data_IF_548250650216
#
_entry.id   IF_548250650216
#
_cell.length_a   1.000
_cell.length_b   1.000
_cell.length_c   1.000
_cell.angle_alpha   90.00
_cell.angle_beta   90.00
_cell.angle_gamma   90.00
#
_symmetry.space_group_name_H-M   'P 1'
#
loop_
_entity.id
_entity.type
_entity.pdbx_description
1 polymer ?
#
# COMPACT_ATOMS: atom_id res chain seq x y z
N UNK A 1 -0.45 17.58 1.83
CA UNK A 1 -1.22 15.78 2.31
C UNK A 1 -0.25 15.43 3.15
N UNK A 2 -1.13 14.62 4.39
CA UNK A 2 -0.45 13.82 5.18
C UNK A 2 -0.18 12.71 4.59
N UNK A 3 1.20 12.16 4.60
CA UNK A 3 1.68 10.85 4.04
C UNK A 3 1.23 9.52 4.71
N UNK A 4 0.89 8.55 4.44
CA UNK A 4 0.95 7.58 5.07
C UNK A 4 1.97 6.74 4.63
N UNK A 5 2.54 5.37 5.68
CA UNK A 5 3.08 4.66 6.01
C UNK A 5 2.73 3.76 6.32
N UNK A 6 2.41 2.61 5.54
CA UNK A 6 1.49 1.46 5.33
C UNK A 6 2.75 0.00 5.53
N UNK A 7 2.24 -0.73 6.64
CA UNK A 7 3.58 -1.91 6.80
C UNK A 7 2.24 -3.32 6.22
N UNK A 8 2.86 -3.92 5.10
CA UNK A 8 2.58 -5.10 4.83
C UNK A 8 3.18 -6.15 5.07
N UNK A 9 2.49 -7.12 6.00
CA UNK A 9 3.20 -8.13 6.73
C UNK A 9 2.86 -9.33 5.43
N UNK A 10 2.49 -9.02 4.54
CA UNK A 10 2.47 -10.63 3.91
C UNK A 10 1.87 -11.74 4.48
N UNK A 11 2.41 -13.16 3.98
CA UNK A 11 1.82 -14.22 4.51
C UNK A 11 2.90 -14.25 6.07
N UNK A 12 2.80 -13.61 6.75
CA UNK A 12 3.95 -13.74 8.41
C UNK A 12 2.38 -13.08 9.42
N UNK A 13 3.19 -14.11 10.07
CA UNK A 13 1.98 -13.51 11.77
C UNK A 13 1.51 -14.54 12.23
N UNK A 14 1.45 -14.74 13.51
CA UNK A 14 0.65 -15.57 14.12
C UNK A 14 -0.02 -14.40 15.71
N UNK A 15 -0.55 -15.06 16.24
CA UNK A 15 -1.51 -14.65 17.46
C UNK A 15 -0.60 -14.11 18.36
N UNK A 16 0.77 -14.52 18.71
CA UNK A 16 2.01 -13.79 19.14
C UNK A 16 2.41 -12.55 19.09
N UNK A 17 2.25 -12.70 17.70
CA UNK A 17 2.91 -11.45 16.53
C UNK A 17 2.08 -10.33 16.77
N UNK A 18 1.20 -10.05 17.32
CA UNK A 18 0.39 -9.11 17.48
C UNK A 18 1.08 -8.42 18.98
N UNK A 19 1.67 -8.83 19.42
CA UNK A 19 2.55 -7.93 20.57
C UNK A 19 3.47 -7.15 19.87
N UNK A 20 3.59 -6.96 18.45
CA UNK A 20 4.62 -6.24 17.88
C UNK A 20 4.17 -4.72 17.75
N UNK A 21 2.30 -4.96 17.18
CA UNK A 21 1.06 -4.11 17.38
C UNK A 21 1.47 -3.30 18.86
N UNK A 22 1.14 -4.12 19.75
CA UNK A 22 1.14 -3.28 20.76
C UNK A 22 2.09 -2.27 21.32
N UNK A 23 3.43 -2.76 20.91
CA UNK A 23 4.82 -1.83 20.89
C UNK A 23 4.74 -1.23 20.47
N UNK A 24 4.36 -1.06 18.67
CA UNK A 24 4.39 -0.07 18.16
C UNK A 24 3.13 1.27 18.62
N UNK A 25 2.20 0.62 18.85
CA UNK A 25 0.74 2.20 19.88
C UNK A 25 1.51 2.35 20.77
N UNK A 26 2.41 1.58 21.76
CA UNK A 26 3.46 2.56 22.90
C UNK A 26 4.23 3.70 22.25
N UNK A 27 4.73 3.14 21.64
CA UNK A 27 5.89 3.83 20.67
C UNK A 27 5.47 4.79 19.63
N UNK A 28 3.84 5.06 19.42
CA UNK A 28 3.33 6.25 18.58
C UNK A 28 2.47 7.41 19.73
N UNK A 29 2.42 6.33 21.13
CA UNK A 29 1.43 7.00 22.06
C UNK A 29 2.41 7.70 22.55
N UNK A 30 3.91 7.70 22.63
CA UNK A 30 4.67 8.54 23.25
C UNK A 30 5.35 9.58 22.47
N UNK A 31 5.26 9.70 21.11
CA UNK A 31 5.64 10.37 19.76
C UNK A 31 5.05 10.49 18.79
N UNK A 32 3.52 11.39 18.90
CA UNK A 32 2.84 11.48 17.55
C UNK A 32 3.23 11.50 16.36
N UNK A 33 3.25 10.11 15.14
CA UNK A 33 3.80 10.89 14.21
C UNK A 33 3.21 11.64 12.90
N UNK A 34 4.12 12.24 12.42
CA UNK A 34 3.56 13.21 11.36
C UNK A 34 3.05 12.55 9.81
N UNK A 35 2.83 11.28 9.55
CA UNK A 35 2.20 10.96 9.13
C UNK A 35 0.80 10.21 9.74
N UNK A 36 0.36 9.46 8.93
CA UNK A 36 -0.67 8.06 9.37
C UNK A 36 0.08 7.16 9.18
N UNK A 37 -0.61 6.38 10.01
CA UNK A 37 0.48 4.47 10.17
C UNK A 37 -0.65 3.56 9.85
N UNK A 38 -0.36 2.62 9.03
CA UNK A 38 -1.33 1.61 8.78
C UNK A 38 -0.45 0.03 8.51
N UNK A 39 -1.25 -0.91 9.03
CA UNK A 39 -1.13 -1.88 9.42
C UNK A 39 -1.59 -3.13 8.66
N UNK A 40 -1.06 -3.87 7.43
CA UNK A 40 -1.73 -5.18 6.57
C UNK A 40 -1.40 -6.40 7.26
N UNK A 41 -1.77 -7.03 8.25
CA UNK A 41 -1.68 -8.16 8.74
C UNK A 41 -1.91 -9.43 8.12
N UNK A 42 -2.08 -10.55 8.00
CA UNK A 42 -3.06 -11.63 7.20
C UNK A 42 -4.51 -11.72 7.54
N UNK A 43 -5.55 -11.60 7.34
CA UNK A 43 -6.42 -11.57 7.19
C UNK A 43 -6.83 -12.36 8.49
N UNK A 44 -6.63 -13.46 9.44
CA UNK A 44 -6.46 -14.17 10.05
C UNK A 44 -6.38 -13.28 11.85
N UNK A 45 -5.83 -12.37 11.48
CA UNK A 45 -5.02 -11.70 12.33
C UNK A 45 -5.66 -10.27 12.81
N UNK A 46 -6.64 -9.44 11.50
CA UNK A 46 -7.34 -8.09 11.47
C UNK A 46 -8.06 -8.03 12.60
N UNK A 47 -9.15 -8.88 12.69
CA UNK A 47 -9.93 -8.42 14.26
C UNK A 47 -9.25 -8.81 15.18
N UNK A 48 -8.18 -9.65 15.56
CA UNK A 48 -7.48 -9.67 17.42
C UNK A 48 -6.69 -8.17 17.08
N UNK A 49 -5.86 -7.70 16.04
CA UNK A 49 -5.58 -6.66 15.62
C UNK A 49 -6.25 -5.11 16.27
N UNK A 50 -7.58 -5.22 15.29
CA UNK A 50 -8.34 -3.74 15.55
C UNK A 50 -8.29 -3.68 17.39
N UNK A 51 -9.37 -4.98 18.31
CA UNK A 51 -8.94 -4.90 19.27
C UNK A 51 -8.13 -4.52 20.16
N UNK A 52 -6.73 -4.44 19.87
CA UNK A 52 -5.66 -4.21 20.79
C UNK A 52 -5.02 -3.14 20.07
N UNK A 53 -5.53 -2.47 19.10
CA UNK A 53 -4.85 -1.51 18.24
C UNK A 53 -5.55 -0.25 18.82
N UNK A 54 -6.87 -0.58 19.02
CA UNK A 54 -7.92 1.10 18.82
C UNK A 54 -8.25 2.58 18.80
N UNK A 55 -7.44 2.33 17.03
CA UNK A 55 -7.73 3.45 16.52
C UNK A 55 -5.83 4.67 16.64
N UNK A 56 -5.21 3.80 17.18
CA UNK A 56 -3.71 4.57 16.96
C UNK A 56 -3.11 4.05 15.93
N UNK A 57 -3.43 2.58 15.19
CA UNK A 57 -3.06 2.20 13.80
C UNK A 57 -4.17 1.90 12.97
N UNK A 58 -4.10 2.34 11.89
CA UNK A 58 -4.90 1.67 11.33
C UNK A 58 -4.79 0.57 10.51
N UNK A 59 -6.02 -0.25 10.42
CA UNK A 59 -5.35 -1.38 9.69
C UNK A 59 -6.15 -2.24 8.36
N UNK A 60 -5.48 -2.83 7.71
CA UNK A 60 -5.97 -3.12 6.13
C UNK A 60 -5.84 -4.64 6.01
N UNK A 61 -6.59 -4.76 4.98
CA UNK A 61 -6.69 -6.30 3.95
C UNK A 61 -5.08 -6.23 3.28
N UNK A 62 -4.99 -7.27 3.24
CA UNK A 62 -3.89 -7.53 2.37
C UNK A 62 -4.27 -8.21 0.59
N UNK A 63 -6.02 -8.00 0.34
CA UNK A 63 -6.44 -8.39 -0.81
C UNK A 63 -8.11 -8.39 -0.80
N UNK A 64 -8.47 -8.62 -1.14
CA UNK A 64 -10.32 -8.93 -0.95
C UNK A 64 -11.10 -9.25 -2.38
N UNK A 65 -11.97 -10.13 -2.37
CA UNK A 65 -12.68 -10.30 -2.98
C UNK A 65 -13.57 -9.00 -3.61
N UNK A 66 -13.97 -9.01 -5.06
CA UNK A 66 -14.87 -8.45 -5.87
C UNK A 66 -16.50 -8.27 -5.39
N UNK A 67 -16.54 -9.24 -5.25
CA UNK A 67 -18.23 -9.70 -4.61
C UNK A 67 -18.50 -9.77 -3.38
N UNK A 68 -19.43 -9.39 -2.78
CA UNK A 68 -19.82 -9.43 -1.48
C UNK A 68 -20.25 -10.51 -0.50
N UNK A 69 -20.06 -11.32 -1.34
CA UNK A 69 -20.43 -12.69 -0.99
C UNK A 69 -20.84 -14.02 -1.90
N UNK A 70 -21.27 -14.99 -1.71
CA UNK A 70 -21.51 -15.88 -2.23
C UNK A 70 -20.41 -17.34 -2.07
N UNK A 71 -20.95 -17.92 -3.24
CA UNK A 71 -20.00 -19.32 -3.40
C UNK A 71 -18.41 -19.33 -3.96
N UNK A 72 -17.41 -18.78 -3.29
CA UNK A 72 -16.06 -18.34 -3.14
C UNK A 72 -15.50 -19.07 -2.16
N UNK A 73 -15.36 -20.17 -1.86
CA UNK A 73 -14.62 -20.85 -0.78
C UNK A 73 -13.22 -20.42 -0.70
N UNK A 74 -13.01 -19.96 0.45
CA UNK A 74 -11.49 -19.78 0.85
C UNK A 74 -11.40 -18.01 1.00
N UNK A 75 -11.95 -17.15 -0.04
CA UNK A 75 -12.11 -16.37 -0.43
C UNK A 75 -12.66 -14.91 0.79
N UNK A 76 -12.14 -13.90 0.65
CA UNK A 76 -12.92 -13.07 2.00
C UNK A 76 -12.92 -11.49 1.21
N UNK A 77 -14.46 -10.95 1.08
CA UNK A 77 -14.93 -10.09 0.96
C UNK A 77 -14.31 -8.84 1.48
N UNK A 78 -14.41 -7.48 0.85
CA UNK A 78 -14.25 -6.59 1.32
C UNK A 78 -15.60 -5.72 2.88
N UNK A 79 -16.02 -6.34 2.69
CA UNK A 79 -17.45 -6.34 3.43
C UNK A 79 -16.85 -7.15 5.03
N UNK A 80 -16.05 -7.62 4.95
CA UNK A 80 -15.91 -8.62 6.00
C UNK A 80 -14.64 -8.07 6.33
N UNK A 81 -13.62 -7.98 5.77
CA UNK A 81 -12.27 -7.22 6.51
C UNK A 81 -12.97 -5.56 6.49
N UNK A 82 -14.37 -5.03 6.22
CA UNK A 82 -14.36 -3.89 7.01
C UNK A 82 -15.19 -3.91 8.46
N UNK A 83 -15.49 -5.49 8.62
CA UNK A 83 -16.76 -5.85 9.55
C UNK A 83 -15.65 -6.07 10.47
N UNK A 84 -14.06 -7.10 10.48
CA UNK A 84 -13.48 -7.04 10.73
C UNK A 84 -12.27 -6.09 11.83
N UNK A 85 -12.88 -4.94 11.27
CA UNK A 85 -11.79 -3.50 11.84
C UNK A 85 -11.16 -3.05 10.64
N UNK A 86 -11.40 -3.20 9.37
CA UNK A 86 -10.10 -2.83 8.63
C UNK A 86 -10.33 -1.10 7.80
N UNK A 87 -9.62 -0.23 7.23
CA UNK A 87 -9.89 0.69 6.90
C UNK A 87 -9.38 0.94 5.47
N UNK A 88 -8.59 0.27 5.49
CA UNK A 88 -7.64 -0.52 4.10
C UNK A 88 -7.44 -1.50 3.70
N UNK A 89 -7.60 -1.40 2.28
CA UNK A 89 -7.22 -3.07 1.28
C UNK A 89 -6.52 -2.81 0.22
N UNK A 90 -4.80 -3.66 0.41
CA UNK A 90 -4.25 -3.10 -1.03
C UNK A 90 -4.95 -4.44 -1.75
N UNK A 91 -4.68 -3.47 -2.66
CA UNK A 91 -5.58 -4.58 -4.32
C UNK A 91 -4.06 -4.52 -5.41
N UNK A 92 -4.26 -5.78 -6.01
CA UNK A 92 -3.43 -5.62 -7.05
C UNK A 92 -1.47 -5.75 -7.02
N UNK A 93 -1.47 -6.18 -5.61
CA UNK A 93 -0.12 -6.42 -5.46
C UNK A 93 0.97 -6.90 -6.21
N UNK A 94 2.01 -6.82 -6.98
CA UNK A 94 2.85 -7.49 -7.73
C UNK A 94 2.85 -9.07 -7.38
N UNK A 95 3.06 -9.40 -5.96
CA UNK A 95 2.81 -10.89 -5.82
C UNK A 95 1.59 -11.50 -6.40
N UNK A 96 0.31 -10.85 -6.02
CA UNK A 96 -0.99 -11.09 -6.76
C UNK A 96 -1.34 -11.44 -8.04
N UNK A 97 -0.57 -10.80 -8.59
CA UNK A 97 -0.51 -10.15 -10.06
C UNK A 97 0.72 -11.17 -10.49
N UNK A 98 1.81 -11.72 -10.00
CA UNK A 98 2.56 -12.59 -10.36
C UNK A 98 2.34 -14.02 -10.38
N UNK A 99 1.80 -14.47 -8.98
CA UNK A 99 1.18 -15.78 -8.56
C UNK A 99 -0.36 -15.86 -8.76
N UNK A 100 -1.16 -15.21 -8.58
CA UNK A 100 -2.50 -15.33 -8.95
C UNK A 100 -2.82 -14.92 -10.16
N UNK A 101 -1.67 -14.38 -11.02
CA UNK A 101 -2.26 -14.20 -12.49
C UNK A 101 -3.31 -12.98 -12.41
N UNK A 102 -3.61 -12.11 -11.28
CA UNK A 102 -3.96 -11.28 -11.32
C UNK A 102 -3.94 -9.74 -12.36
N UNK A 103 -5.30 -9.58 -13.50
CA UNK A 103 -5.65 -8.80 -14.09
C UNK A 103 -5.45 -6.76 -13.32
N UNK A 104 -5.09 -6.02 -14.57
CA UNK A 104 -5.62 -4.86 -14.26
C UNK A 104 -7.44 -4.92 -13.99
N UNK A 105 -8.17 -5.54 -14.81
CA UNK A 105 -9.98 -5.17 -14.76
C UNK A 105 -10.12 -6.11 -13.19
N UNK A 106 -8.97 -7.08 -12.67
CA UNK A 106 -9.70 -7.35 -11.35
C UNK A 106 -9.48 -6.87 -10.50
N UNK A 107 -8.25 -6.38 -10.82
CA UNK A 107 -7.70 -4.87 -9.57
C UNK A 107 -8.68 -3.69 -9.30
N UNK A 108 -9.39 -3.63 -10.61
CA UNK A 108 -10.62 -2.22 -10.30
C UNK A 108 -11.45 -2.85 -10.41
N UNK A 109 -12.04 -4.06 -10.45
CA UNK A 109 -13.19 -4.46 -9.64
C UNK A 109 -13.06 -4.41 -8.28
N UNK A 110 -11.91 -4.87 -7.81
CA UNK A 110 -11.78 -5.18 -6.24
C UNK A 110 -11.57 -3.69 -5.05
N UNK A 111 -10.47 -2.74 -6.09
CA UNK A 111 -11.14 -1.26 -5.10
C UNK A 111 -12.54 -0.52 -5.57
N UNK A 112 -13.69 -1.01 -6.44
CA UNK A 112 -14.53 -0.71 -6.67
C UNK A 112 -15.45 -1.47 -5.49
N UNK A 113 -15.00 -2.87 -5.29
CA UNK A 113 -15.16 -3.24 -4.04
C UNK A 113 -15.23 -3.18 -2.44
N UNK A 114 -14.01 -2.68 -2.81
CA UNK A 114 -13.03 -1.64 -1.32
C UNK A 114 -14.25 -0.59 -0.91
N UNK A 115 -14.47 0.20 -1.93
CA UNK A 115 -15.10 1.43 -1.74
C UNK A 115 -16.76 1.01 -1.50
N UNK A 116 -17.41 0.21 -1.97
CA UNK A 116 -18.55 -0.48 -1.74
C UNK A 116 -18.51 -0.51 -0.11
N UNK A 117 -17.45 -1.00 0.39
CA UNK A 117 -17.74 -1.12 1.74
C UNK A 117 -17.20 -0.25 2.59
N UNK A 118 -16.79 0.68 2.11
CA UNK A 118 -16.09 1.68 2.62
C UNK A 118 -14.95 1.63 3.21
N UNK A 119 -13.62 0.96 2.36
CA UNK A 119 -12.71 1.07 2.40
C UNK A 119 -11.88 1.71 1.91
N UNK A 120 -10.81 2.31 2.27
CA UNK A 120 -9.81 2.96 0.95
C UNK A 120 -8.78 2.10 0.45
N UNK A 121 -9.26 1.84 -1.39
CA UNK A 121 -7.97 1.35 -1.53
C UNK A 121 -6.71 1.44 -2.07
N UNK A 122 -5.78 0.56 -1.75
CA UNK A 122 -4.32 0.83 -1.87
C UNK A 122 -4.09 -0.04 -3.87
N UNK A 123 -4.13 0.32 -4.32
CA UNK A 123 -4.07 -0.27 -5.83
C UNK A 123 -2.26 0.03 -6.16
N UNK A 124 -1.29 -1.19 -6.13
CA UNK A 124 -0.34 -1.59 -6.70
C UNK A 124 -0.13 -1.61 -8.06
N UNK A 125 0.96 -0.65 -8.58
CA UNK A 125 1.28 -0.63 -9.80
C UNK A 125 2.70 -0.59 -10.03
N UNK A 126 3.38 -1.56 -10.85
CA UNK A 126 4.98 -1.66 -11.11
C UNK A 126 4.83 -2.44 -11.97
N UNK A 127 6.51 -1.66 -12.63
CA UNK A 127 6.77 -3.32 -13.75
C UNK A 127 8.26 -4.18 -13.14
N UNK A 128 8.59 -5.26 -13.89
CA UNK A 128 9.15 -6.19 -13.75
C UNK A 128 10.61 -5.88 -14.62
N UNK A 129 12.04 -6.60 -13.44
CA UNK A 129 13.05 -6.53 -14.53
C UNK A 129 13.27 -5.99 -15.89
N UNK A 130 12.90 -7.11 -16.77
CA UNK A 130 12.65 -7.15 -18.12
C UNK A 130 11.79 -6.03 -18.61
N UNK A 131 10.99 -5.19 -18.10
CA UNK A 131 10.42 -4.27 -18.52
C UNK A 131 10.65 -2.87 -18.30
N UNK A 132 11.93 -2.68 -17.04
CA UNK A 132 12.69 -1.99 -16.82
C UNK A 132 14.04 -1.99 -17.92
N UNK A 133 14.67 -2.86 -18.53
CA UNK A 133 15.54 -3.32 -18.85
C UNK A 133 15.38 -2.65 -20.60
N UNK A 134 14.07 -2.72 -20.27
CA UNK A 134 13.57 -2.64 -22.13
C UNK A 134 12.99 -1.26 -22.42
N UNK A 135 12.94 -0.13 -21.38
CA UNK A 135 13.01 0.45 -21.09
C UNK A 135 11.59 1.04 -21.14
N UNK A 136 10.81 -0.23 -21.01
CA UNK A 136 8.70 0.09 -21.28
C UNK A 136 8.17 0.53 -19.66
N UNK A 137 9.01 0.86 -18.59
CA UNK A 137 8.41 1.05 -17.32
C UNK A 137 7.04 2.11 -17.45
N UNK A 138 7.46 3.08 -17.43
CA UNK A 138 6.64 4.28 -18.22
C UNK A 138 5.23 3.67 -18.78
N UNK A 139 5.03 2.68 -20.42
CA UNK A 139 4.27 2.25 -20.58
C UNK A 139 3.32 1.36 -20.28
N UNK A 140 4.44 0.28 -19.31
CA UNK A 140 3.54 -0.53 -18.30
C UNK A 140 2.83 0.04 -17.40
N UNK A 141 3.11 0.91 -16.26
CA UNK A 141 2.36 1.69 -15.53
C UNK A 141 1.77 2.42 -15.72
N UNK A 142 1.59 3.28 -17.04
CA UNK A 142 0.58 3.78 -17.30
C UNK A 142 -0.74 2.76 -17.68
N UNK A 143 -0.21 2.03 -18.29
CA UNK A 143 -1.31 0.74 -18.74
C UNK A 143 -2.37 0.35 -17.85
N UNK A 144 -1.32 -0.02 -16.62
CA UNK A 144 -1.90 -0.42 -15.56
C UNK A 144 -2.80 0.37 -14.58
N UNK A 145 -2.33 1.61 -14.19
CA UNK A 145 -3.29 2.78 -14.17
C UNK A 145 -4.60 2.90 -14.68
N UNK A 146 -4.27 2.69 -16.20
CA UNK A 146 -5.72 2.71 -17.25
C UNK A 146 -6.50 1.71 -16.69
N UNK A 147 -6.23 0.81 -16.26
CA UNK A 147 -6.56 -0.61 -16.67
C UNK A 147 -7.06 -0.64 -14.85
N UNK A 148 -6.33 -0.55 -14.14
CA UNK A 148 -6.65 -0.81 -12.51
C UNK A 148 -7.31 0.21 -11.60
N UNK A 149 -6.58 1.49 -12.24
CA UNK A 149 -7.95 2.50 -11.08
C UNK A 149 -8.91 3.21 -11.98
N UNK A 150 -10.42 2.84 -11.29
CA UNK A 150 -11.49 3.21 -11.99
C UNK A 150 -11.91 4.91 -12.02
N UNK A 151 -12.51 5.36 -13.06
CA UNK A 151 -12.55 6.36 -12.68
C UNK A 151 -13.57 7.73 -11.57
N UNK A 152 -13.95 6.79 -10.99
CA UNK A 152 -14.53 7.30 -9.75
C UNK A 152 -13.74 7.31 -8.12
N UNK A 153 -12.08 6.60 -8.30
CA UNK A 153 -11.14 7.58 -8.06
C UNK A 153 -10.55 8.31 -7.13
N UNK A 154 -10.73 8.91 -6.13
CA UNK A 154 -10.53 10.10 -5.16
C UNK A 154 -9.79 9.87 -4.63
N UNK A 155 -9.38 11.34 -3.52
CA UNK A 155 -8.05 11.18 -2.69
C UNK A 155 -8.35 10.47 -1.71
N UNK A 156 -10.52 10.17 -1.25
CA UNK A 156 -10.11 9.62 0.29
C UNK A 156 -11.15 8.48 -0.22
N UNK A 157 -11.24 7.89 -1.35
CA UNK A 157 -11.15 6.48 -1.30
C UNK A 157 -9.94 5.94 -2.00
N UNK A 158 -8.78 6.30 -2.10
CA UNK A 158 -7.58 5.98 -2.90
C UNK A 158 -5.89 6.07 -2.86
N UNK A 159 -5.36 5.44 -2.49
CA UNK A 159 -4.05 5.33 -2.54
C UNK A 159 -3.55 4.42 -4.11
N UNK A 160 -2.09 5.29 -4.38
CA UNK A 160 -1.15 4.39 -5.41
C UNK A 160 -0.17 3.83 -4.58
N UNK A 161 0.43 2.59 -4.52
CA UNK A 161 1.68 2.17 -4.58
C UNK A 161 2.53 1.98 -5.79
N UNK A 162 3.02 2.69 -6.02
CA UNK A 162 4.12 2.24 -7.24
C UNK A 162 5.59 1.49 -6.37
N UNK A 163 5.46 -0.02 -7.03
CA UNK A 163 6.09 -0.86 -6.79
C UNK A 163 7.77 -1.58 -7.83
N UNK A 164 8.54 -1.13 -7.65
CA UNK A 164 9.51 -1.53 -8.53
C UNK A 164 9.82 -2.72 -8.44
N UNK A 165 9.17 -3.72 -9.18
CA UNK A 165 9.25 -5.83 -8.59
C UNK A 165 10.38 -6.34 -8.60
N UNK A 166 11.28 -5.36 -9.70
CA UNK A 166 12.45 -5.96 -9.68
C UNK A 166 13.40 -5.01 -8.51
N UNK A 167 13.05 -4.35 -7.43
CA UNK A 167 14.03 -3.86 -6.30
C UNK A 167 13.26 -4.64 -4.95
N UNK A 168 12.35 -5.59 -5.09
CA UNK A 168 11.34 -6.14 -3.78
C UNK A 168 12.24 -7.26 -3.99
N UNK A 169 13.13 -7.12 -2.50
CA UNK A 169 13.39 -8.45 -1.71
C UNK A 169 14.68 -9.20 -2.47
N UNK A 170 15.42 -8.33 -3.72
CA UNK A 170 16.18 -8.79 -4.04
C UNK A 170 17.55 -7.51 -4.05
N UNK A 171 17.63 -6.65 -2.98
CA UNK A 171 18.97 -5.91 -2.92
C UNK A 171 18.92 -4.82 -3.54
N UNK A 172 18.29 -4.66 -4.52
CA UNK A 172 18.61 -3.74 -5.76
C UNK A 172 17.87 -2.74 -4.99
N UNK A 173 18.52 -1.69 -5.01
CA UNK A 173 17.48 -0.58 -4.98
C UNK A 173 17.32 0.80 -6.42
N UNK A 174 16.51 1.56 -7.03
CA UNK A 174 16.30 2.51 -7.54
C UNK A 174 17.26 3.74 -7.08
N UNK A 175 17.85 4.48 -7.76
CA UNK A 175 18.16 5.69 -7.83
C UNK A 175 16.88 6.47 -7.15
N UNK A 176 17.31 7.54 -6.27
CA UNK A 176 16.36 8.62 -6.37
C UNK A 176 15.58 9.36 -7.74
N UNK A 177 16.56 9.58 -8.36
CA UNK A 177 16.39 10.26 -9.73
C UNK A 177 14.91 9.46 -10.31
N UNK A 178 15.13 7.77 -10.32
CA UNK A 178 14.70 7.44 -10.75
C UNK A 178 13.05 6.87 -10.43
N UNK A 179 12.93 7.41 -8.52
CA UNK A 179 12.15 7.30 -8.07
C UNK A 179 10.93 8.49 -8.02
N UNK A 180 11.82 9.60 -8.50
CA UNK A 180 11.27 10.81 -8.40
C UNK A 180 10.40 10.89 -10.00
N UNK A 181 11.10 10.22 -10.95
CA UNK A 181 10.51 9.95 -12.00
C UNK A 181 9.61 9.45 -12.23
N UNK A 182 9.69 8.17 -11.85
CA UNK A 182 8.37 7.31 -11.98
C UNK A 182 7.32 7.61 -11.02
N UNK A 183 7.20 8.72 -9.90
CA UNK A 183 6.28 9.14 -9.35
C UNK A 183 5.60 10.17 -10.19
N UNK A 184 6.48 11.11 -10.64
CA UNK A 184 5.65 12.09 -11.39
C UNK A 184 5.62 11.71 -12.26
N UNK A 185 5.89 10.74 -13.09
CA UNK A 185 4.87 9.90 -14.55
C UNK A 185 3.55 9.54 -13.98
N UNK A 186 3.86 8.60 -12.49
CA UNK A 186 2.59 7.66 -12.35
C UNK A 186 1.29 9.36 -11.53
N UNK A 187 1.81 10.08 -11.16
CA UNK A 187 1.29 11.66 -11.34
C UNK A 187 0.47 11.99 -11.97
N UNK A 188 1.18 12.24 -13.29
CA UNK A 188 0.74 12.82 -14.86
C UNK A 188 -0.21 12.19 -15.65
N UNK A 189 -0.02 9.90 -15.16
CA UNK A 189 -1.12 9.51 -15.50
C UNK A 189 -2.78 9.82 -14.94
N UNK A 190 -2.48 9.88 -13.58
CA UNK A 190 -3.61 9.93 -12.83
C UNK A 190 -4.47 10.97 -13.06
N UNK A 191 -3.63 12.50 -13.34
CA UNK A 191 -4.08 14.08 -13.72
C UNK A 191 -4.30 13.51 -14.96
N UNK A 192 -3.87 12.91 -15.82
CA UNK A 192 -4.50 12.83 -17.22
C UNK A 192 -5.97 12.05 -17.46
N UNK A 193 -6.16 10.61 -16.34
CA UNK A 193 -6.87 10.09 -16.17
C UNK A 193 -8.26 10.36 -15.73
N UNK A 194 -8.18 11.20 -14.28
CA UNK A 194 -8.75 11.71 -13.23
C UNK A 194 -9.30 13.01 -13.34
N UNK A 195 -8.61 13.99 -13.99
CA UNK A 195 -8.54 15.30 -13.78
C UNK A 195 -7.80 15.69 -13.07
N UNK A 196 -7.83 17.11 -12.61
CA UNK A 196 -6.99 18.29 -11.31
C UNK A 196 -6.91 17.52 -9.96
N UNK A 197 -8.04 16.63 -9.71
CA UNK A 197 -8.04 16.25 -8.25
C UNK A 197 -7.40 15.51 -7.97
N UNK A 198 -6.95 14.39 -8.80
CA UNK A 198 -6.28 13.49 -9.03
C UNK A 198 -4.40 13.91 -8.42
N UNK A 199 -3.96 15.34 -8.29
CA UNK A 199 -3.03 16.06 -7.38
C UNK A 199 -2.82 15.74 -5.94
N UNK A 200 -4.56 15.25 -5.65
CA UNK A 200 -4.46 14.96 -4.00
C UNK A 200 -4.28 13.54 -3.81
N UNK A 201 -4.44 12.30 -4.49
CA UNK A 201 -4.12 10.91 -4.81
C UNK A 201 -2.80 10.86 -3.82
N UNK A 202 -2.19 10.14 -3.01
CA UNK A 202 -1.49 9.55 -2.13
C UNK A 202 -0.78 8.47 -3.22
N UNK A 203 1.11 8.54 -2.93
CA UNK A 203 1.58 7.71 -4.04
C UNK A 203 2.06 7.45 -3.14
N UNK A 204 2.46 5.70 -2.68
CA UNK A 204 3.12 5.53 -1.65
C UNK A 204 4.57 4.62 -2.60
N UNK A 205 5.61 5.14 -2.32
CA UNK A 205 6.76 3.99 -2.69
C UNK A 205 6.59 2.65 -1.93
N UNK A 206 6.54 1.61 -3.14
CA UNK A 206 6.33 0.26 -2.46
C UNK A 206 7.37 -0.75 -2.97
N UNK A 207 8.87 0.06 -2.90
CA UNK A 207 10.45 -1.04 -3.04
C UNK A 207 10.90 -0.74 -1.42
N UNK A 208 11.97 -1.24 -1.23
CA UNK A 208 12.96 -2.04 -0.30
C UNK A 208 12.99 -0.46 0.40
N UNK A 209 11.97 -0.32 1.61
CA UNK A 209 12.12 0.56 2.82
C UNK A 209 12.75 0.28 3.63
N UNK A 210 13.96 0.68 4.37
CA UNK A 210 14.02 0.10 6.04
C UNK A 210 14.49 1.47 6.69
N UNK A 211 15.20 1.77 7.89
CA UNK A 211 15.24 1.91 8.86
C UNK A 211 16.52 3.03 8.41
N UNK A 212 17.43 2.66 7.14
CA UNK A 212 18.55 3.45 7.66
C UNK A 212 18.08 4.29 6.10
N UNK A 213 17.54 3.76 5.62
CA UNK A 213 16.95 4.51 3.78
C UNK A 213 15.77 5.64 3.44
N UNK A 214 15.02 4.99 4.57
CA UNK A 214 13.36 5.61 4.77
C UNK A 214 13.51 7.31 4.80
N UNK A 215 14.46 7.65 5.57
CA UNK A 215 14.94 9.59 5.39
C UNK A 215 14.98 9.90 4.49
N UNK A 216 15.68 9.59 3.55
CA UNK A 216 16.60 9.67 1.92
C UNK A 216 14.82 9.43 1.40
N UNK A 217 14.20 8.18 0.91
CA UNK A 217 13.04 8.04 0.37
C UNK A 217 12.16 8.71 0.43
N UNK A 218 12.14 8.80 1.50
CA UNK A 218 10.17 9.20 2.48
C UNK A 218 10.40 11.13 2.00
N UNK A 219 11.18 11.60 1.35
CA UNK A 219 11.36 13.04 1.51
C UNK A 219 11.29 13.38 0.05
N UNK A 220 11.76 12.51 -1.09
CA UNK A 220 11.82 12.76 -2.27
C UNK A 220 10.21 13.02 -3.24
N UNK A 221 10.44 14.33 -3.90
CA UNK A 221 9.59 14.81 -4.43
C UNK A 221 8.37 13.66 -4.97
N UNK A 222 7.06 13.71 -4.65
CA UNK A 222 5.92 13.68 -5.37
C UNK A 222 6.14 11.79 -4.19
N UNK A 223 6.54 11.42 -3.49
CA UNK A 223 6.83 10.62 -2.47
C UNK A 223 5.64 11.04 -1.23
N UNK A 224 4.62 9.85 -1.50
CA UNK A 224 3.35 10.71 -0.49
C UNK A 224 3.61 9.58 0.85
N UNK A 225 4.86 8.72 1.09
CA UNK A 225 4.58 7.89 2.27
C UNK A 225 5.15 6.67 1.62
N UNK A 226 5.10 5.18 2.11
CA UNK A 226 5.93 3.97 1.94
C UNK A 226 4.55 2.64 2.05
N UNK A 227 4.97 1.61 0.89
CA UNK A 227 4.20 0.49 1.54
C UNK A 227 5.82 -0.22 1.62
N UNK A 228 5.81 -0.73 3.11
CA UNK A 228 6.80 -1.50 3.19
C UNK A 228 6.43 -3.01 3.51
N UNK A 229 7.53 -3.26 3.28
CA UNK A 229 7.21 -5.75 3.42
C UNK A 229 7.68 -5.60 4.57
N UNK A 230 8.99 -6.58 4.56
CA UNK A 230 9.35 -7.28 5.82
C UNK A 230 10.18 -6.56 7.26
N UNK A 231 10.57 -5.02 7.06
CA UNK A 231 11.17 -4.24 7.90
C UNK A 231 9.07 -3.47 8.52
N UNK A 232 8.50 -3.82 8.48
CA UNK A 232 6.92 -4.10 9.29
C UNK A 232 7.17 -4.78 9.97
N UNK A 233 7.21 -5.89 10.07
CA UNK A 233 7.21 -7.03 11.21
C UNK A 233 7.58 -6.79 12.76
N UNK A 234 8.51 -5.91 12.79
CA UNK A 234 8.91 -5.23 13.73
C UNK A 234 8.86 -3.83 13.96
N UNK A 235 8.11 -3.93 15.20
CA UNK A 235 7.32 -2.67 15.77
C UNK A 235 9.14 -1.37 15.99
N UNK A 236 9.95 -1.62 16.26
CA UNK A 236 11.46 -1.16 16.78
C UNK A 236 11.95 -0.53 14.84
N UNK A 237 12.18 -1.50 13.98
CA UNK A 237 12.10 -1.24 12.65
C UNK A 237 11.27 -0.38 12.51
N UNK A 238 9.80 -0.55 12.21
CA UNK A 238 8.83 0.13 11.56
C UNK A 238 8.44 1.39 11.80
N UNK A 239 8.93 1.52 13.26
CA UNK A 239 8.39 3.34 13.87
C UNK A 239 9.69 3.62 13.60
N UNK A 240 11.04 3.46 13.48
CA UNK A 240 12.01 4.05 12.70
C UNK A 240 11.70 4.83 11.09
N UNK A 241 10.82 3.86 10.77
CA UNK A 241 10.73 3.75 9.10
C UNK A 241 9.40 5.53 9.58
N UNK A 242 8.77 5.07 10.08
CA UNK A 242 7.67 6.36 10.52
C UNK A 242 8.43 7.15 10.99
N UNK A 243 9.21 7.40 11.46
CA UNK A 243 9.61 8.55 12.08
C UNK A 243 10.53 9.37 10.91
N UNK A 244 11.05 8.84 10.11
CA UNK A 244 11.70 9.32 9.12
C UNK A 244 10.76 10.12 8.10
N UNK A 245 9.33 10.14 8.35
CA UNK A 245 8.72 11.05 7.52
C UNK A 245 8.72 12.47 7.91
N UNK A 246 9.08 13.10 7.32
CA UNK A 246 8.81 14.89 7.50
C UNK A 246 7.51 14.98 7.39
N UNK A 247 6.82 15.79 8.51
CA UNK A 247 5.62 16.63 8.35
C UNK A 247 5.56 17.91 7.91
N UNK A 248 4.62 17.77 6.62
CA UNK A 248 4.38 18.52 5.42
C UNK A 248 4.00 20.42 6.38
#
# INVERSE_FOLDING_TARGET
MRPLVAGNWKMNGLSASLAELGKLKEALAAKAPSCEVLVCPPFTLIAQAASSVKGAIALGGQDCHAKPSGAFTGDVSAEMLKDAGASYVIVGHSERRHYHGERDVDVAAKAEAAWRAGLTAIICVGETEGQREANEHNHVCAGQIDGSVPLAATAANTVIAYEPVWAIGTGKTPTAEDIVAMHAHIRGCLVARLGEGARQLRILYGGSVKADNAAELLNLAEVNGALVGGASLKAEEFQRIVRSVNGA
#
